data_IF_062264105036
#
_entry.id   IF_062264105036
#
_cell.length_a   1.000
_cell.length_b   1.000
_cell.length_c   1.000
_cell.angle_alpha   90.00
_cell.angle_beta   90.00
_cell.angle_gamma   90.00
#
_symmetry.space_group_name_H-M   'P 1'
#
loop_
_entity.id
_entity.type
_entity.pdbx_description
1 polymer ?
#
# COMPACT_ATOMS: atom_id res chain seq x y z
N UNK A 1 -7.47 20.88 -11.32
CA UNK A 1 -8.71 19.52 -10.48
C UNK A 1 -6.95 18.63 -10.58
N UNK A 2 -6.47 17.71 -9.83
CA UNK A 2 -5.32 17.05 -9.80
C UNK A 2 -5.81 15.81 -10.33
N UNK A 3 -5.50 14.80 -11.09
CA UNK A 3 -5.77 13.19 -11.77
C UNK A 3 -5.23 12.47 -10.92
N UNK A 4 -6.01 11.08 -10.35
CA UNK A 4 -5.77 10.13 -9.56
C UNK A 4 -4.46 10.05 -9.56
N UNK A 5 -3.86 9.55 -10.65
CA UNK A 5 -2.19 9.40 -10.77
C UNK A 5 -1.47 9.98 -10.25
N UNK A 6 -1.51 11.73 -10.66
CA UNK A 6 -1.44 12.75 -9.74
C UNK A 6 -1.25 12.89 -8.10
N UNK A 7 -2.14 12.67 -7.73
CA UNK A 7 -2.44 12.06 -6.16
C UNK A 7 -1.74 11.19 -5.81
N UNK A 8 -1.45 9.62 -6.53
CA UNK A 8 -0.90 8.35 -6.18
C UNK A 8 0.65 8.76 -5.84
N UNK A 9 1.01 9.42 -7.39
CA UNK A 9 2.52 10.19 -7.66
C UNK A 9 2.84 10.81 -6.35
N UNK A 10 2.08 11.81 -5.81
CA UNK A 10 2.49 12.19 -4.79
C UNK A 10 2.51 12.05 -3.23
N UNK A 11 1.68 11.09 -3.24
CA UNK A 11 1.24 10.16 -1.62
C UNK A 11 2.59 9.50 -1.58
N UNK A 12 2.57 8.62 -2.65
CA UNK A 12 4.05 7.10 -2.99
C UNK A 12 5.17 8.40 -2.65
N UNK A 13 6.05 9.58 -3.39
CA UNK A 13 6.82 10.60 -3.30
C UNK A 13 6.84 10.81 -1.54
N UNK A 14 5.99 11.38 -1.02
CA UNK A 14 5.77 11.71 0.20
C UNK A 14 6.37 10.40 1.16
N UNK A 15 5.65 9.56 0.78
CA UNK A 15 6.14 8.10 1.66
C UNK A 15 7.41 7.70 2.19
N UNK A 16 8.07 8.13 0.57
CA UNK A 16 9.13 7.63 0.79
C UNK A 16 10.17 8.05 1.20
N UNK A 17 9.75 10.15 0.83
CA UNK A 17 11.13 11.26 1.06
C UNK A 17 10.50 10.93 2.92
N UNK A 18 10.28 10.63 3.79
CA UNK A 18 10.11 10.71 5.28
C UNK A 18 10.27 9.40 5.96
N UNK A 19 10.84 8.54 5.24
CA UNK A 19 11.33 7.01 5.69
C UNK A 19 13.11 7.70 6.08
N UNK A 20 13.08 7.31 7.38
CA UNK A 20 14.30 6.95 8.02
C UNK A 20 14.98 6.30 7.54
N UNK A 21 16.76 6.61 7.30
CA UNK A 21 17.69 5.80 6.53
C UNK A 21 17.53 4.34 6.78
N UNK A 22 17.54 4.03 8.34
CA UNK A 22 17.05 2.78 8.63
C UNK A 22 16.32 2.15 7.89
N UNK A 23 15.59 2.06 7.30
CA UNK A 23 14.25 2.09 6.68
C UNK A 23 14.46 1.86 5.45
N UNK A 24 15.26 2.29 4.81
CA UNK A 24 14.87 2.71 2.98
C UNK A 24 14.78 1.15 2.66
N UNK A 25 16.11 0.65 2.90
CA UNK A 25 16.54 -0.64 2.80
C UNK A 25 15.42 -1.81 2.20
N UNK A 26 14.72 -2.30 3.68
CA UNK A 26 13.54 -3.14 3.57
C UNK A 26 12.87 -2.67 2.97
N UNK A 27 12.10 -1.56 2.93
CA UNK A 27 10.99 -0.88 2.32
C UNK A 27 11.15 -0.93 0.93
N UNK A 28 12.56 -0.53 0.40
CA UNK A 28 12.94 -0.42 -1.16
C UNK A 28 12.48 -1.75 -1.48
N UNK A 29 12.76 -3.25 -0.72
CA UNK A 29 12.69 -4.21 -1.14
C UNK A 29 11.45 -4.75 -1.27
N UNK A 30 10.81 -4.72 -0.12
CA UNK A 30 8.92 -4.56 -0.43
C UNK A 30 8.32 -4.23 -1.25
N UNK A 31 8.79 -2.74 -1.46
CA UNK A 31 7.18 -1.69 -2.15
C UNK A 31 8.09 -2.10 -4.03
N UNK A 32 9.13 -2.79 -4.03
CA UNK A 32 9.32 -3.57 -5.53
C UNK A 32 8.97 -4.45 -6.13
N UNK A 33 8.70 -5.40 -4.74
CA UNK A 33 8.11 -6.88 -4.86
C UNK A 33 6.26 -6.71 -4.77
N UNK A 34 5.94 -5.30 -4.12
CA UNK A 34 4.31 -5.42 -4.13
C UNK A 34 3.14 -5.36 -5.25
N UNK A 35 3.78 -5.34 -5.88
CA UNK A 35 2.69 -4.98 -7.60
C UNK A 35 2.62 -6.65 -7.79
N UNK A 36 3.62 -7.03 -7.73
CA UNK A 36 3.97 -8.79 -8.35
C UNK A 36 2.78 -9.71 -7.37
N UNK A 37 3.35 -9.04 -6.16
CA UNK A 37 2.47 -10.47 -5.20
C UNK A 37 0.94 -9.98 -5.02
N UNK A 38 0.56 -8.55 -5.49
CA UNK A 38 -0.78 -8.55 -5.01
C UNK A 38 -1.54 -9.43 -6.77
N UNK A 39 -0.43 -9.69 -7.90
CA UNK A 39 -0.82 -10.09 -8.79
C UNK A 39 -0.89 -11.98 -8.68
N UNK A 40 -0.06 -12.11 -7.87
CA UNK A 40 0.31 -13.68 -7.64
C UNK A 40 -0.52 -13.97 -6.41
N UNK A 41 -0.99 -13.34 -5.98
CA UNK A 41 -1.94 -13.95 -4.37
C UNK A 41 -2.63 -13.15 -3.86
N UNK A 42 -3.28 -11.88 -4.81
CA UNK A 42 -3.71 -10.92 -4.31
C UNK A 42 -3.96 -10.01 -3.24
N UNK A 43 -4.60 -9.43 -2.92
CA UNK A 43 -4.42 -7.79 -2.20
C UNK A 43 -4.56 -8.24 -0.74
N UNK A 44 -5.36 -9.27 -0.09
CA UNK A 44 -5.26 -9.54 1.13
C UNK A 44 -4.28 -10.20 1.69
N UNK A 45 -3.55 -11.47 1.27
CA UNK A 45 -2.21 -12.05 1.68
C UNK A 45 -1.26 -11.29 1.41
N UNK A 46 -1.06 -10.66 0.16
CA UNK A 46 -0.17 -9.54 0.39
C UNK A 46 -0.07 -8.39 1.34
N UNK A 47 -1.32 -7.67 1.61
CA UNK A 47 -0.99 -6.82 2.69
C UNK A 47 -0.97 -7.67 4.04
N UNK A 48 -1.08 -8.90 4.47
CA UNK A 48 -0.75 -9.65 5.56
C UNK A 48 0.61 -10.15 6.01
N UNK A 49 1.04 -10.54 4.66
CA UNK A 49 2.80 -10.17 4.71
C UNK A 49 3.00 -9.17 4.47
N UNK A 50 3.05 -8.01 4.40
CA UNK A 50 3.97 -6.48 4.69
C UNK A 50 3.42 -6.19 6.07
N UNK A 51 2.29 -6.49 6.85
CA UNK A 51 2.36 -5.97 8.14
C UNK A 51 3.37 -6.97 8.88
N UNK A 52 3.61 -8.07 8.87
CA UNK A 52 4.43 -8.95 8.78
C UNK A 52 5.82 -8.42 9.09
N UNK A 53 6.49 -8.36 7.52
CA UNK A 53 7.94 -8.30 7.37
C UNK A 53 8.29 -6.57 7.02
N UNK A 54 7.40 -5.54 7.00
CA UNK A 54 7.59 -4.36 6.89
C UNK A 54 6.15 -3.68 7.14
N UNK A 55 6.22 -2.96 8.37
CA UNK A 55 4.81 -2.03 8.74
C UNK A 55 4.42 -0.68 7.87
N UNK A 56 5.86 0.04 7.57
CA UNK A 56 6.13 1.14 7.05
C UNK A 56 5.38 0.97 5.41
N UNK A 57 5.66 -0.34 4.38
CA UNK A 57 4.43 -0.39 3.21
C UNK A 57 3.65 -1.27 3.42
N UNK A 58 3.35 -1.37 5.05
CA UNK A 58 1.65 -1.30 5.22
C UNK A 58 0.85 -0.76 5.33
N UNK A 59 2.19 0.27 6.21
CA UNK A 59 0.70 1.47 6.40
C UNK A 59 0.86 2.70 5.16
N UNK A 60 2.06 2.81 4.49
CA UNK A 60 1.94 3.20 2.95
C UNK A 60 0.97 2.69 2.18
N UNK A 61 0.27 1.75 2.17
CA UNK A 61 -0.66 1.23 1.19
C UNK A 61 -1.92 1.15 2.04
N UNK A 62 -2.07 0.79 2.65
CA UNK A 62 -3.53 0.97 4.02
C UNK A 62 -3.69 2.21 4.10
N UNK A 63 -3.00 3.60 4.43
CA UNK A 63 -2.91 4.67 4.67
C UNK A 63 -3.80 5.47 3.37
N UNK A 64 -3.15 4.84 1.91
CA UNK A 64 -3.84 5.17 0.85
C UNK A 64 -4.94 4.56 0.45
N UNK A 65 -4.96 3.43 0.42
CA UNK A 65 -6.51 2.60 0.48
C UNK A 65 -7.58 3.53 1.10
N UNK A 66 -7.62 3.68 2.42
CA UNK A 66 -8.41 4.16 3.16
C UNK A 66 -9.09 5.68 3.12
N UNK A 67 -7.90 6.21 2.29
CA UNK A 67 -8.69 7.70 1.47
C UNK A 67 -9.22 7.70 0.08
N UNK A 68 -9.03 6.59 -0.40
CA UNK A 68 -10.47 6.32 -1.25
C UNK A 68 -11.91 6.29 -1.61
N UNK A 69 -12.57 5.99 -0.53
CA UNK A 69 -13.35 6.33 -0.06
C UNK A 69 -14.32 5.11 -0.69
N UNK A 70 -13.53 3.73 -0.66
CA UNK A 70 -13.83 2.54 -1.45
C UNK A 70 -14.63 1.78 -0.81
N UNK A 71 -14.41 1.18 0.68
CA UNK A 71 -15.43 0.61 1.57
C UNK A 71 -16.27 1.76 2.48
N UNK A 72 -17.28 1.13 2.61
CA UNK A 72 -18.35 1.78 2.87
C UNK A 72 -18.07 2.51 4.28
N UNK A 73 -18.48 3.82 4.67
CA UNK A 73 -18.61 4.67 6.10
C UNK A 73 -18.05 3.46 7.34
N UNK A 74 -19.09 2.73 7.60
CA UNK A 74 -19.07 1.82 8.50
C UNK A 74 -17.72 0.73 8.32
N UNK A 75 -17.41 0.21 7.40
CA UNK A 75 -16.11 -0.20 7.47
C UNK A 75 -15.06 0.71 7.19
N UNK A 76 -15.01 1.99 7.64
CA UNK A 76 -13.70 3.06 7.15
C UNK A 76 -13.37 3.32 8.94
N UNK A 77 -14.33 3.21 9.69
CA UNK A 77 -14.45 3.71 10.82
C UNK A 77 -13.78 2.48 11.80
N UNK A 78 -12.98 2.26 12.50
CA UNK A 78 -11.97 1.20 13.41
C UNK A 78 -13.43 1.14 14.34
N UNK A 79 -13.86 0.30 14.32
CA UNK A 79 -14.85 -0.50 15.41
C UNK A 79 -14.47 -1.48 16.65
N UNK A 80 -14.34 -1.41 17.57
CA UNK A 80 -13.47 -2.52 18.70
C UNK A 80 -12.27 -3.15 18.44
N UNK A 81 -10.89 -2.33 17.59
CA UNK A 81 -9.88 -2.96 17.84
C UNK A 81 -9.77 -3.31 16.19
N UNK A 82 -11.02 -3.03 15.44
CA UNK A 82 -10.63 -4.03 13.62
C UNK A 82 -9.52 -3.82 12.93
N UNK A 83 -8.93 -4.93 12.59
CA UNK A 83 -7.81 -4.49 11.56
C UNK A 83 -8.69 -4.33 10.39
N UNK A 84 -7.92 -3.67 9.17
CA UNK A 84 -8.20 -3.20 7.97
C UNK A 84 -8.23 -4.38 7.26
N UNK A 85 -7.72 -6.09 7.22
CA UNK A 85 -8.38 -6.94 6.93
C UNK A 85 -9.82 -7.45 7.24
N UNK A 86 -10.19 -7.30 8.44
CA UNK A 86 -11.01 -8.22 8.71
C UNK A 86 -12.19 -7.22 8.34
N UNK A 87 -12.29 -5.62 8.11
CA UNK A 87 -13.32 -4.52 7.73
C UNK A 87 -13.46 -5.17 6.15
N UNK A 88 -12.18 -5.26 5.19
CA UNK A 88 -12.47 -6.10 3.73
C UNK A 88 -12.89 -7.03 3.38
N UNK A 89 -12.80 -7.99 4.61
CA UNK A 89 -13.20 -9.30 4.01
C UNK A 89 -15.18 -9.89 4.74
N UNK A 90 -15.09 -8.45 5.23
CA UNK A 90 -16.46 -8.04 5.43
C UNK A 90 -17.61 -7.54 4.60
N UNK A 91 -16.68 -6.99 3.64
CA UNK A 91 -17.62 -6.14 2.73
C UNK A 91 -17.65 -7.01 1.32
N UNK A 92 -18.56 -7.05 0.69
CA UNK A 92 -19.16 -7.46 -1.02
C UNK A 92 -17.55 -7.46 -1.88
N UNK A 93 -17.91 -8.60 -2.64
CA UNK A 93 -17.05 -9.25 -3.48
C UNK A 93 -16.06 -7.46 -4.39
N UNK A 94 -17.12 -6.66 -4.95
CA UNK A 94 -17.34 -5.29 -5.67
C UNK A 94 -16.11 -4.48 -4.72
N UNK A 95 -16.63 -4.04 -3.93
CA UNK A 95 -15.16 -3.62 -3.08
C UNK A 95 -14.19 -3.75 -2.81
N UNK A 96 -13.79 -5.34 -2.57
CA UNK A 96 -12.41 -5.92 -3.21
C UNK A 96 -12.37 -6.10 -4.16
N UNK A 97 -12.82 -6.39 -5.26
CA UNK A 97 -12.04 -5.83 -6.65
C UNK A 97 -11.56 -4.82 -6.96
N UNK A 98 -12.01 -3.53 -6.29
CA UNK A 98 -12.18 -1.73 -6.53
C UNK A 98 -10.65 -1.71 -5.81
N UNK A 99 -10.25 -2.18 -4.13
CA UNK A 99 -9.30 -2.24 -3.52
C UNK A 99 -7.95 -2.49 -4.44
N UNK A 100 -8.22 -4.40 -4.82
CA UNK A 100 -7.19 -4.75 -5.46
C UNK A 100 -6.51 -4.15 -6.36
N UNK A 101 -7.33 -3.76 -7.42
CA UNK A 101 -7.36 -2.97 -8.55
C UNK A 101 -6.46 -1.27 -8.20
N UNK A 102 -6.98 -0.85 -7.01
CA UNK A 102 -6.84 0.51 -6.63
C UNK A 102 -5.58 0.31 -5.83
N UNK A 103 -4.64 -0.63 -4.87
CA UNK A 103 -3.62 -1.03 -4.38
C UNK A 103 -2.72 -1.15 -5.72
N UNK A 104 -3.37 -2.53 -6.52
CA UNK A 104 -1.92 -2.48 -7.78
C UNK A 104 -1.48 -0.84 -8.40
N UNK A 105 -2.25 -0.05 -8.32
CA UNK A 105 -2.34 1.22 -9.11
C UNK A 105 -1.58 2.23 -8.11
N UNK A 106 -1.51 2.07 -6.91
CA UNK A 106 -0.69 2.60 -6.32
C UNK A 106 0.25 2.24 -5.63
N UNK A 107 0.54 0.77 -5.48
CA UNK A 107 2.11 -0.16 -5.32
C UNK A 107 3.02 0.29 -6.85
N UNK A 108 1.96 0.21 -7.94
CA UNK A 108 3.08 0.94 -9.05
C UNK A 108 3.80 2.21 -9.15
N UNK A 109 2.74 3.10 -8.48
CA UNK A 109 3.36 4.53 -7.96
C UNK A 109 4.50 4.44 -6.71
N UNK A 110 4.37 3.81 -6.09
CA UNK A 110 5.35 3.26 -4.90
C UNK A 110 6.87 2.47 -5.35
N UNK A 111 6.84 1.84 -6.31
CA UNK A 111 7.76 0.87 -6.63
C UNK A 111 8.52 2.12 -7.34
N UNK A 112 7.96 2.89 -8.20
CA UNK A 112 8.14 3.83 -9.28
C UNK A 112 9.17 4.97 -8.26
N UNK A 113 8.48 5.41 -7.34
CA UNK A 113 9.23 6.35 -6.11
C UNK A 113 9.77 5.68 -5.31
N UNK A 114 10.48 4.64 -5.15
CA UNK A 114 11.40 3.78 -4.20
C UNK A 114 12.52 3.74 -5.39
N UNK A 115 12.62 3.45 -6.52
CA UNK A 115 13.57 3.25 -7.54
C UNK A 115 14.08 4.60 -7.79
N UNK A 116 13.48 6.07 -7.69
CA UNK A 116 13.91 7.36 -8.21
C UNK A 116 14.99 7.72 -6.91
N UNK A 117 14.16 7.90 -5.68
CA UNK A 117 14.63 8.28 -4.50
C UNK A 117 15.61 7.47 -3.95
N UNK A 118 15.31 6.44 -4.22
CA UNK A 118 16.29 5.55 -3.43
C UNK A 118 17.74 4.69 -4.23
N UNK A 119 17.65 5.45 -4.94
CA UNK A 119 18.51 4.17 -5.83
C UNK A 119 19.51 4.28 -5.79
N UNK A 120 20.88 4.70 -4.72
CA UNK A 120 21.59 4.57 -4.19
C UNK A 120 21.97 3.51 -3.06
N UNK A 121 20.40 3.21 -2.14
CA UNK A 121 19.94 2.30 -1.69
C UNK A 121 19.97 0.61 -2.09
N UNK A 122 20.87 -0.17 -1.46
CA UNK A 122 20.61 -1.53 -1.86
C UNK A 122 18.91 -2.18 -0.81
N UNK A 123 18.61 -3.15 -2.30
CA UNK A 123 17.62 -3.49 -1.80
C UNK A 123 18.50 -4.92 -0.89
N UNK A 124 17.37 -4.92 0.36
CA UNK A 124 18.10 -6.52 1.24
C UNK A 124 17.35 -7.59 0.49
N UNK A 125 18.30 -8.81 0.47
CA UNK A 125 17.98 -10.16 0.09
C UNK A 125 16.71 -10.78 0.10
#
# INVERSE_FOLDING_TARGET
MRTQDQKRAQHAYDEVQRLRDDKKSKFKTLALKFPAMVQQCGLLQTLAFCEQKNIEVYNAITGWLAQQQILTPQAQTQQGGETFFQRVCREQLGPYRLLSREALAYGTWLKRAVEVLLKDVKAED
#
